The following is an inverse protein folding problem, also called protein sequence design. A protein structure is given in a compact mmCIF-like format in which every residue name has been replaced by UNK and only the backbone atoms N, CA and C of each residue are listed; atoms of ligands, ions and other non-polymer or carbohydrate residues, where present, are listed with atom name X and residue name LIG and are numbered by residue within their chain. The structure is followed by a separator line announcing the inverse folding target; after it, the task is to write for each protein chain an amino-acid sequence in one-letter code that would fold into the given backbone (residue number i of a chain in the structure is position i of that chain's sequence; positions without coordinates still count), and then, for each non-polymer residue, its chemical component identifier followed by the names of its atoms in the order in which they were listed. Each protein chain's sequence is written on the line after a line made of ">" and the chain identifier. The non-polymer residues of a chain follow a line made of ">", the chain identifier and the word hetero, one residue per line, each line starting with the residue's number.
data_IF_182500707763
#
_entry.id   IF_182500707763
#
_cell.length_a   1.000
_cell.length_b   1.000
_cell.length_c   1.000
_cell.angle_alpha   90.00
_cell.angle_beta   90.00
_cell.angle_gamma   90.00
#
_symmetry.space_group_name_H-M   'P 1'
#
loop_
_entity.id
_entity.type
_entity.pdbx_description
1 polymer ?
#
# COMPACT_ATOMS: atom_id res chain seq x y z
N UNK A 1 -0.62 -4.22 21.23
CA UNK A 1 0.05 -3.10 20.53
C UNK A 1 -0.96 -3.16 18.93
N UNK A 2 -1.17 -1.85 19.60
CA UNK A 2 -1.92 -0.77 17.66
C UNK A 2 -0.97 -0.81 17.26
N UNK A 3 -0.84 -0.75 16.08
CA UNK A 3 0.31 -0.91 14.82
C UNK A 3 -0.52 0.23 14.23
N UNK A 4 0.14 1.61 13.81
CA UNK A 4 -0.73 2.64 13.38
C UNK A 4 -0.12 3.38 12.14
N UNK A 5 -0.99 3.52 10.95
CA UNK A 5 -0.39 3.60 9.70
C UNK A 5 -0.58 5.31 9.92
N UNK A 6 0.60 6.33 9.47
CA UNK A 6 0.60 7.66 9.21
C UNK A 6 1.43 7.92 7.46
N UNK A 7 0.45 8.50 7.06
CA UNK A 7 1.01 9.06 5.32
C UNK A 7 1.05 10.67 5.33
N UNK A 8 1.42 11.17 4.35
CA UNK A 8 1.25 12.37 3.65
C UNK A 8 1.26 12.28 1.93
N UNK A 9 0.41 12.48 1.58
CA UNK A 9 0.08 12.73 0.25
C UNK A 9 -0.05 14.20 -0.49
N UNK A 10 1.27 14.21 -1.19
CA UNK A 10 1.63 15.63 -1.54
C UNK A 10 2.71 15.75 -2.59
N UNK A 11 2.97 16.78 -3.05
CA UNK A 11 4.31 17.29 -3.90
C UNK A 11 5.44 16.50 -3.20
N UNK A 12 6.29 16.78 -4.38
CA UNK A 12 7.67 15.80 -4.38
C UNK A 12 8.63 16.83 -2.68
N UNK A 13 8.07 18.07 -2.91
CA UNK A 13 8.92 18.88 -2.29
C UNK A 13 8.32 18.80 -0.86
N UNK A 14 6.86 18.37 -0.79
CA UNK A 14 6.71 18.45 0.52
C UNK A 14 6.52 17.42 1.46
N UNK A 15 6.72 15.76 0.70
CA UNK A 15 7.55 14.85 1.26
C UNK A 15 9.14 14.96 1.62
N UNK A 16 9.67 15.79 1.10
CA UNK A 16 11.22 16.31 1.83
C UNK A 16 11.22 16.92 2.98
N UNK A 17 10.16 17.84 3.18
CA UNK A 17 10.50 18.56 4.57
C UNK A 17 9.98 18.16 5.75
N UNK A 18 9.23 16.76 5.57
CA UNK A 18 9.06 15.72 6.74
C UNK A 18 9.79 15.56 7.51
N UNK A 19 9.65 15.12 8.61
CA UNK A 19 10.97 14.94 9.66
C UNK A 19 11.00 13.29 10.39
N UNK A 20 12.23 13.27 10.36
CA UNK A 20 12.28 12.06 11.49
C UNK A 20 12.65 10.50 9.72
N UNK A 21 13.05 9.48 10.33
CA UNK A 21 13.35 8.10 9.74
C UNK A 21 12.50 7.45 8.61
N UNK A 22 11.40 8.46 8.06
CA UNK A 22 10.37 7.92 7.24
C UNK A 22 10.83 7.39 5.93
N UNK A 23 10.45 6.18 5.14
CA UNK A 23 10.79 5.72 3.75
C UNK A 23 9.82 6.56 3.34
N UNK A 24 10.29 6.81 1.73
CA UNK A 24 10.22 7.55 0.87
C UNK A 24 9.44 7.20 -0.15
N UNK A 25 8.94 7.48 -0.61
CA UNK A 25 8.34 7.07 -2.35
C UNK A 25 7.96 7.97 -3.10
N UNK A 26 8.38 8.24 -4.30
CA UNK A 26 8.25 9.60 -5.12
C UNK A 26 7.29 8.34 -6.92
N UNK A 27 5.91 9.46 -6.90
CA UNK A 27 5.42 8.94 -7.68
C UNK A 27 5.02 9.82 -8.65
N UNK A 28 4.59 9.95 -10.22
CA UNK A 28 4.55 11.14 -11.12
C UNK A 28 3.68 11.73 -10.29
N UNK A 29 2.59 12.24 -9.77
CA UNK A 29 1.61 12.84 -9.35
C UNK A 29 2.07 13.04 -7.68
N UNK A 30 2.97 12.47 -7.40
CA UNK A 30 3.57 13.16 -5.68
C UNK A 30 4.41 12.13 -5.27
N UNK A 31 4.54 12.30 -3.69
CA UNK A 31 5.09 11.49 -2.88
C UNK A 31 4.73 11.13 -1.23
N UNK A 32 4.92 9.75 -1.53
CA UNK A 32 4.01 9.33 0.05
C UNK A 32 5.22 9.26 1.12
N UNK A 33 5.39 9.79 2.13
CA UNK A 33 6.20 9.34 3.68
C UNK A 33 5.62 8.36 4.83
N UNK A 34 6.14 7.20 4.86
CA UNK A 34 5.90 6.01 5.45
C UNK A 34 6.56 5.33 6.59
N UNK A 35 5.82 4.68 7.95
CA UNK A 35 7.07 4.04 8.29
C UNK A 35 7.58 2.94 7.85
N UNK A 36 9.36 2.35 8.02
CA UNK A 36 10.02 1.63 7.16
C UNK A 36 9.45 0.15 7.11
N UNK A 37 7.83 0.13 8.24
CA UNK A 37 7.89 -1.26 8.52
C UNK A 37 6.60 -1.93 7.12
N UNK A 38 6.44 -0.43 6.91
CA UNK A 38 4.81 -0.55 5.90
C UNK A 38 5.67 -1.06 4.65
N UNK A 39 4.78 -2.43 3.83
CA UNK A 39 5.74 -2.85 2.64
C UNK A 39 4.84 -2.26 1.57
N UNK A 40 5.39 -1.50 0.40
CA UNK A 40 5.06 -0.72 -0.74
C UNK A 40 5.31 -1.84 -2.05
N UNK A 41 4.45 -1.81 -3.15
CA UNK A 41 4.61 -2.08 -4.33
C UNK A 41 4.01 -1.08 -5.45
N UNK A 42 4.72 -0.96 -6.42
CA UNK A 42 4.40 0.08 -7.42
C UNK A 42 4.56 -0.79 -8.83
N UNK A 43 3.18 -0.46 -9.38
CA UNK A 43 2.76 -1.17 -10.90
C UNK A 43 1.49 -0.62 -11.37
N UNK A 44 2.71 -0.11 -12.53
CA UNK A 44 1.24 0.73 -13.88
C UNK A 44 1.29 1.85 -13.52
N UNK A 45 1.81 2.74 -12.35
CA UNK A 45 1.47 3.69 -12.33
C UNK A 45 0.58 3.69 -10.76
N UNK A 46 0.23 3.24 -10.36
CA UNK A 46 -0.52 2.98 -8.76
C UNK A 46 0.48 2.55 -7.91
N UNK A 47 0.03 2.54 -6.94
CA UNK A 47 0.82 2.86 -5.44
C UNK A 47 0.05 1.72 -4.20
N UNK A 48 0.41 0.81 -4.24
CA UNK A 48 -0.01 0.14 -3.07
C UNK A 48 1.10 0.14 -1.60
N UNK A 49 0.33 0.55 -0.42
CA UNK A 49 0.64 0.33 0.76
C UNK A 49 0.21 -0.60 2.07
N UNK A 50 0.77 -1.95 2.32
CA UNK A 50 0.21 -2.56 3.10
C UNK A 50 0.96 -2.83 4.44
N UNK A 51 0.40 -2.89 5.59
CA UNK A 51 0.94 -3.17 7.15
C UNK A 51 0.13 -4.15 7.43
N UNK A 52 0.66 -5.13 8.09
CA UNK A 52 -0.11 -6.39 9.16
C UNK A 52 0.19 -7.46 8.25
N UNK A 53 -0.43 -8.04 8.88
CA UNK A 53 -0.31 -9.98 8.26
C UNK A 53 -1.60 -10.58 7.51
N UNK A 54 -2.32 -10.44 6.56
CA UNK A 54 -3.31 -10.23 5.89
C UNK A 54 -3.31 -11.65 5.22
N UNK A 55 -4.04 -12.61 5.29
CA UNK A 55 -3.94 -14.16 4.96
C UNK A 55 -5.39 -13.75 3.64
N UNK A 56 -4.62 -14.39 2.67
CA UNK A 56 -5.32 -14.14 1.46
C UNK A 56 -5.85 -15.74 1.11
N UNK A 57 -7.89 -15.39 0.82
CA UNK A 57 -8.50 -16.82 0.90
C UNK A 57 -8.20 -17.68 -0.70
N UNK A 58 -7.96 -16.63 -1.69
CA UNK A 58 -7.80 -16.86 -3.01
C UNK A 58 -5.91 -17.08 -2.80
N UNK A 59 -5.75 -18.86 -3.86
CA UNK A 59 -4.77 -19.59 -3.53
C UNK A 59 -3.13 -18.58 -3.73
N UNK A 60 -4.39 -18.28 -5.26
CA UNK A 60 -3.33 -17.24 -6.20
C UNK A 60 -2.74 -15.73 -5.26
N UNK A 61 -3.31 -15.31 -4.85
CA UNK A 61 -3.26 -14.38 -3.96
C UNK A 61 -2.57 -14.56 -2.83
N UNK A 62 -2.88 -15.42 -1.86
CA UNK A 62 -2.09 -15.92 -0.92
C UNK A 62 -0.78 -16.50 -1.47
N UNK A 63 -0.13 -17.40 -2.56
CA UNK A 63 0.99 -16.85 -2.94
C UNK A 63 2.07 -15.58 -3.65
N UNK A 64 1.24 -15.45 -4.12
CA UNK A 64 1.60 -13.48 -4.54
C UNK A 64 1.78 -13.11 -3.34
N UNK A 65 1.12 -12.64 -2.11
CA UNK A 65 1.40 -12.40 -0.91
C UNK A 65 2.93 -12.90 -0.20
N UNK A 66 3.13 -14.11 -0.75
CA UNK A 66 4.30 -15.49 0.32
C UNK A 66 5.57 -14.95 -0.68
N UNK A 67 5.39 -15.11 -2.16
CA UNK A 67 6.62 -14.23 -3.21
C UNK A 67 6.91 -12.77 -3.20
N UNK A 68 5.67 -11.96 -3.52
CA UNK A 68 6.14 -10.63 -3.73
C UNK A 68 5.99 -9.67 -2.20
N UNK A 69 5.67 -10.31 -1.03
CA UNK A 69 4.73 -9.35 -0.19
C UNK A 69 3.25 -8.83 -0.21
N UNK A 70 3.19 -8.88 1.18
CA UNK A 70 1.22 -7.99 1.23
C UNK A 70 1.01 -7.43 0.26
N UNK A 71 1.92 -6.05 -0.15
CA UNK A 71 1.48 -4.75 -0.91
C UNK A 71 1.21 -5.61 -2.44
N UNK A 72 1.75 -5.95 -2.65
CA UNK A 72 1.81 -6.90 -3.93
C UNK A 72 0.67 -7.65 -4.63
N UNK A 73 0.17 -8.65 -3.37
CA UNK A 73 -1.20 -9.29 -3.03
C UNK A 73 -2.38 -8.35 -3.10
N UNK A 74 -2.55 -7.57 -2.16
CA UNK A 74 -3.39 -6.11 -1.85
C UNK A 74 -3.29 -5.96 -3.46
N UNK A 75 -2.45 -5.40 -4.25
CA UNK A 75 -2.85 -4.40 -5.71
C UNK A 75 -3.36 -5.23 -6.60
N UNK A 76 -3.01 -6.25 -6.64
CA UNK A 76 -3.72 -7.60 -7.68
C UNK A 76 -5.12 -8.11 -7.15
N UNK A 77 -5.29 -7.75 -6.00
CA UNK A 77 -6.74 -8.30 -5.15
C UNK A 77 -7.42 -7.08 -5.80
N UNK A 78 -7.16 -5.79 -5.72
CA UNK A 78 -7.92 -4.65 -6.15
C UNK A 78 -8.17 -4.65 -7.70
N UNK A 79 -6.62 -4.68 -8.37
CA UNK A 79 -7.38 -4.95 -9.59
C UNK A 79 -8.38 -6.01 -10.26
N UNK A 80 -8.21 -7.14 -9.61
CA UNK A 80 -9.48 -8.14 -9.98
C UNK A 80 -10.83 -7.44 -9.05
N UNK A 81 -10.90 -7.68 -7.73
CA UNK A 81 -12.23 -7.61 -7.31
C UNK A 81 -12.62 -5.89 -7.06
N UNK A 82 -11.76 -4.83 -6.88
CA UNK A 82 -11.97 -2.90 -6.88
C UNK A 82 -12.03 -3.49 -5.51
N UNK A 83 -13.17 -2.74 -4.52
CA UNK A 83 -13.35 -2.30 -3.12
C UNK A 83 -13.67 -3.86 -2.77
N UNK A 84 -14.11 -5.04 -2.97
CA UNK A 84 -14.80 -6.61 -2.65
C UNK A 84 -12.89 -7.15 -2.46
N UNK A 85 -12.12 -6.55 -2.85
CA UNK A 85 -10.81 -6.47 -2.29
C UNK A 85 -10.73 -7.10 -0.65
N UNK A 86 -11.21 -6.36 -0.09
CA UNK A 86 -10.79 -6.51 1.61
C UNK A 86 -11.59 -7.67 1.98
N UNK A 87 -12.72 -8.33 1.36
CA UNK A 87 -13.04 -9.19 1.95
C UNK A 87 -12.29 -10.39 1.31
N UNK A 88 -11.52 -10.28 0.40
CA UNK A 88 -10.70 -11.67 0.26
C UNK A 88 -9.66 -11.94 1.11
N UNK A 89 -9.26 -11.10 2.06
CA UNK A 89 -8.13 -11.55 3.56
C UNK A 89 -9.15 -11.42 4.85
N UNK A 90 -8.37 -12.50 5.34
CA UNK A 90 -9.06 -12.10 6.68
C UNK A 90 -7.55 -11.80 7.59
N UNK A 91 -7.71 -11.65 8.89
CA UNK A 91 -6.85 -10.92 10.02
C UNK A 91 -6.97 -9.41 10.06
N UNK A 92 -5.47 -8.92 10.48
CA UNK A 92 -4.96 -7.64 11.11
C UNK A 92 -3.93 -6.98 10.08
N UNK A 93 -5.13 -5.88 9.43
CA UNK A 93 -4.07 -5.57 8.33
C UNK A 93 -4.59 -3.83 8.21
N UNK A 94 -3.99 -3.01 7.64
CA UNK A 94 -4.05 -1.86 6.91
C UNK A 94 -3.89 -1.84 5.42
N UNK A 95 -4.27 -1.57 4.43
CA UNK A 95 -4.14 -1.76 3.12
C UNK A 95 -4.56 0.06 2.48
N UNK A 96 -3.64 0.52 1.81
CA UNK A 96 -4.05 1.89 1.12
C UNK A 96 -3.89 1.89 -0.53
N UNK A 97 -4.52 1.93 -1.09
CA UNK A 97 -4.52 2.11 -2.94
C UNK A 97 -4.32 3.23 -2.95
N UNK A 98 -3.25 4.01 -3.72
CA UNK A 98 -2.82 5.12 -4.42
C UNK A 98 -3.60 4.83 -6.28
N UNK A 99 -4.39 5.73 -6.60
CA UNK A 99 -4.45 5.69 -7.78
C UNK A 99 -3.15 6.30 -8.90
N UNK A 100 -2.86 6.00 -9.73
CA UNK A 100 -1.93 6.34 -11.00
C UNK A 100 -1.98 7.70 -11.18
N UNK A 101 -3.26 8.60 -10.86
CA UNK A 101 -3.29 10.11 -10.80
C UNK A 101 -3.05 11.23 -9.79
N UNK A 102 -2.39 10.21 -8.86
CA UNK A 102 -2.72 10.40 -7.28
C UNK A 102 -3.47 11.15 -6.48
N UNK A 103 -4.66 11.25 -7.32
CA UNK A 103 -5.65 12.23 -6.42
C UNK A 103 -6.85 11.65 -5.81
N UNK A 104 -6.68 9.96 -6.35
CA UNK A 104 -7.93 9.19 -5.01
C UNK A 104 -6.75 8.12 -4.17
N UNK A 105 -7.04 8.03 -3.44
CA UNK A 105 -6.24 7.46 -1.85
C UNK A 105 -7.73 6.62 -1.45
N UNK A 106 -7.72 4.72 -1.40
CA UNK A 106 -8.49 3.79 -0.77
C UNK A 106 -7.82 3.09 -0.34
#
# INVERSE_FOLDING_TARGET
>A
MRERFSGVLGTPDAAASLPGQLARLQFAAGALAYPADVATYQEGGRVCLALGRPRFRDAALQQACTRQGAAAAWAQAFARFGDDAVHQAAGRFCVVMVADDGREAL
#
